data_IF_597457855256
#
_entry.id   IF_597457855256
#
_cell.length_a   1.000
_cell.length_b   1.000
_cell.length_c   1.000
_cell.angle_alpha   90.00
_cell.angle_beta   90.00
_cell.angle_gamma   90.00
#
_symmetry.space_group_name_H-M   'P 1'
#
loop_
_entity.id
_entity.type
_entity.pdbx_description
1 polymer ?
#
# COMPACT_ATOMS: atom_id res chain seq x y z
N UNK A 1 14.61 22.42 -50.31
CA UNK A 1 16.06 22.68 -49.10
C UNK A 1 15.92 23.51 -48.17
N UNK A 2 14.93 23.24 -46.92
CA UNK A 2 14.98 23.72 -45.90
C UNK A 2 16.54 23.54 -45.20
N UNK A 3 17.08 24.36 -44.74
CA UNK A 3 18.24 24.53 -44.31
C UNK A 3 18.41 23.86 -42.60
N UNK A 4 19.22 22.83 -42.20
CA UNK A 4 19.53 22.02 -40.94
C UNK A 4 19.82 23.86 -40.36
N UNK A 5 18.91 24.31 -39.42
CA UNK A 5 19.66 25.06 -38.34
C UNK A 5 20.95 24.45 -37.40
N UNK A 6 22.33 25.22 -37.43
CA UNK A 6 23.01 24.59 -36.94
C UNK A 6 22.71 25.03 -35.26
N UNK A 7 22.75 23.47 -34.63
CA UNK A 7 22.28 24.13 -33.37
C UNK A 7 24.12 24.57 -32.61
N UNK A 8 24.30 25.47 -32.16
CA UNK A 8 25.26 25.70 -31.05
C UNK A 8 26.06 24.42 -30.80
N UNK A 9 27.06 24.08 -30.55
CA UNK A 9 27.84 23.41 -29.64
C UNK A 9 27.46 23.36 -28.69
N UNK A 10 27.45 22.39 -27.99
CA UNK A 10 27.22 22.81 -25.75
C UNK A 10 28.18 23.00 -25.71
N UNK A 11 27.92 23.88 -24.50
CA UNK A 11 29.23 24.11 -23.84
C UNK A 11 29.76 23.46 -22.66
N UNK A 12 30.66 23.34 -22.03
CA UNK A 12 31.37 22.83 -20.85
C UNK A 12 30.37 22.57 -19.99
N UNK A 13 29.10 23.46 -19.65
CA UNK A 13 28.18 22.99 -18.30
C UNK A 13 27.71 22.28 -18.69
N UNK A 14 26.69 22.11 -20.43
CA UNK A 14 26.18 21.38 -20.74
C UNK A 14 26.76 19.60 -20.66
N UNK A 15 28.05 19.90 -21.47
CA UNK A 15 28.38 18.48 -21.20
C UNK A 15 29.00 18.09 -19.73
N UNK A 16 28.89 18.69 -19.06
CA UNK A 16 28.74 18.03 -16.94
C UNK A 16 27.49 17.99 -17.16
N UNK A 17 26.97 18.55 -17.66
CA UNK A 17 25.48 17.53 -17.30
C UNK A 17 24.53 16.71 -17.41
N UNK A 18 25.45 15.82 -18.74
CA UNK A 18 24.77 14.65 -19.19
C UNK A 18 26.04 13.89 -19.57
N UNK A 19 26.98 13.73 -18.37
CA UNK A 19 27.92 12.21 -18.05
C UNK A 19 27.01 11.13 -18.80
N UNK A 20 28.09 10.07 -19.18
CA UNK A 20 27.55 8.61 -19.48
C UNK A 20 26.94 7.76 -18.50
N UNK A 21 27.45 8.29 -17.06
CA UNK A 21 27.46 7.70 -16.24
C UNK A 21 25.76 7.67 -15.67
N UNK A 22 25.21 9.31 -15.58
CA UNK A 22 24.36 9.72 -15.53
C UNK A 22 23.31 9.49 -16.53
N UNK A 23 23.19 9.29 -17.45
CA UNK A 23 22.84 9.03 -18.58
C UNK A 23 21.49 7.60 -18.37
N UNK A 24 22.13 6.29 -17.59
CA UNK A 24 21.27 5.44 -17.72
C UNK A 24 20.12 6.10 -17.00
N UNK A 25 20.11 6.74 -15.75
CA UNK A 25 19.58 7.26 -15.01
C UNK A 25 18.67 8.19 -15.29
N UNK A 26 19.32 9.23 -15.81
CA UNK A 26 17.68 10.13 -16.75
C UNK A 26 16.99 8.96 -17.43
N UNK A 27 17.42 8.60 -18.59
CA UNK A 27 16.11 7.64 -19.27
C UNK A 27 15.89 6.78 -18.96
N UNK A 28 15.85 6.39 -17.47
CA UNK A 28 14.95 5.39 -16.42
C UNK A 28 13.75 6.32 -15.49
N UNK A 29 14.58 8.05 -15.83
CA UNK A 29 13.22 8.86 -15.03
C UNK A 29 12.49 8.98 -16.22
N UNK A 30 12.91 9.18 -17.32
CA UNK A 30 12.26 9.78 -18.71
C UNK A 30 11.36 9.05 -18.99
N UNK A 31 11.55 7.89 -18.90
CA UNK A 31 11.12 6.32 -19.54
C UNK A 31 9.62 6.25 -18.98
N UNK A 32 9.91 6.47 -17.02
CA UNK A 32 8.71 5.96 -16.15
C UNK A 32 7.95 7.62 -16.34
N UNK A 33 8.30 8.87 -16.44
CA UNK A 33 7.24 10.22 -16.76
C UNK A 33 6.50 9.71 -18.58
N UNK A 34 7.43 8.99 -19.66
CA UNK A 34 6.69 8.68 -20.53
C UNK A 34 5.15 7.69 -20.21
N UNK A 35 5.51 7.21 -19.72
CA UNK A 35 4.42 5.83 -19.01
C UNK A 35 3.13 6.11 -18.25
N UNK A 36 3.47 7.38 -17.68
CA UNK A 36 2.85 8.01 -16.64
C UNK A 36 1.65 8.73 -17.50
N UNK A 37 2.80 9.62 -18.52
CA UNK A 37 1.74 10.31 -19.80
C UNK A 37 0.88 9.57 -20.66
N UNK A 38 1.51 7.95 -21.00
CA UNK A 38 0.45 7.70 -21.67
C UNK A 38 -0.48 6.20 -21.29
N UNK A 39 -0.38 6.24 -19.49
CA UNK A 39 -1.41 5.58 -18.84
C UNK A 39 -1.93 6.70 -18.16
N UNK A 40 -1.72 8.01 -18.05
CA UNK A 40 -2.35 9.03 -17.28
C UNK A 40 -2.67 8.27 -15.56
N UNK A 41 -1.67 7.66 -15.14
CA UNK A 41 -1.70 7.12 -14.22
C UNK A 41 -1.90 8.01 -13.11
N UNK A 42 -2.42 8.37 -12.23
CA UNK A 42 -2.27 9.68 -11.00
C UNK A 42 -2.55 8.83 -9.72
N UNK A 43 -1.53 8.85 -8.67
CA UNK A 43 -0.82 8.11 -7.66
C UNK A 43 -1.00 9.45 -6.57
N UNK A 44 -2.33 9.56 -5.93
CA UNK A 44 -2.36 10.61 -4.74
C UNK A 44 -2.01 9.97 -3.43
N UNK A 45 -0.62 10.15 -2.77
CA UNK A 45 -0.52 9.93 -1.26
C UNK A 45 -1.26 10.80 -0.74
N UNK A 46 -2.29 10.02 0.38
CA UNK A 46 -2.80 10.27 2.27
C UNK A 46 -1.76 10.78 3.19
N UNK A 47 -1.05 11.76 3.19
CA UNK A 47 0.00 11.28 4.52
C UNK A 47 -0.78 12.21 5.94
N UNK A 48 -0.84 11.75 6.86
CA UNK A 48 -0.98 12.74 8.28
C UNK A 48 -0.55 12.22 9.09
N UNK A 49 -0.47 12.25 10.82
CA UNK A 49 -0.15 12.19 12.08
C UNK A 49 -1.49 11.03 12.38
N UNK A 50 -1.49 10.12 12.98
CA UNK A 50 -2.75 9.47 13.63
C UNK A 50 -4.19 10.06 13.93
N UNK A 51 -4.98 9.59 13.54
CA UNK A 51 -6.18 10.54 14.27
C UNK A 51 -6.31 11.52 12.87
N UNK A 52 -5.42 11.90 12.44
CA UNK A 52 -5.64 12.90 11.28
C UNK A 52 -6.66 13.08 10.14
N UNK A 53 -7.77 12.21 10.68
CA UNK A 53 -8.46 12.15 9.71
C UNK A 53 -8.52 11.81 7.83
N UNK A 54 -7.32 11.04 7.88
CA UNK A 54 -6.81 10.12 6.73
C UNK A 54 -7.88 9.45 5.66
N UNK A 55 -8.47 8.29 6.60
CA UNK A 55 -9.16 7.41 5.89
C UNK A 55 -10.59 7.74 5.91
N UNK A 56 -10.96 8.83 6.96
CA UNK A 56 -12.32 9.93 6.30
C UNK A 56 -12.11 10.39 5.30
N UNK A 57 -11.08 11.18 5.17
CA UNK A 57 -10.96 12.04 3.97
C UNK A 57 -11.09 10.86 2.26
N UNK A 58 -10.10 9.95 2.19
CA UNK A 58 -9.82 9.10 1.69
C UNK A 58 -11.57 8.50 1.27
N UNK A 59 -12.47 7.88 2.51
CA UNK A 59 -13.70 7.76 2.06
C UNK A 59 -14.12 8.79 1.53
N UNK A 60 -14.75 9.98 1.99
CA UNK A 60 -15.19 11.16 1.10
C UNK A 60 -14.34 11.34 -0.17
N UNK A 61 -13.14 11.45 -0.90
CA UNK A 61 -12.87 10.95 -2.05
C UNK A 61 -13.30 9.99 -2.96
N UNK A 62 -13.27 8.69 -2.24
CA UNK A 62 -14.10 7.65 -2.94
C UNK A 62 -15.42 7.72 -2.94
N UNK A 63 -16.43 8.42 -2.26
CA UNK A 63 -17.85 8.17 -1.69
C UNK A 63 -18.44 7.11 -1.21
N UNK A 64 -17.63 6.27 -0.68
CA UNK A 64 -18.25 5.48 0.10
C UNK A 64 -16.84 4.82 0.96
N UNK A 65 -17.40 4.06 2.12
CA UNK A 65 -16.70 3.75 3.61
C UNK A 65 -15.91 2.59 2.99
N UNK A 66 -14.68 2.63 2.50
CA UNK A 66 -14.28 1.80 2.10
C UNK A 66 -12.66 1.50 2.82
N UNK A 67 -12.33 2.28 3.94
CA UNK A 67 -11.06 2.18 4.83
C UNK A 67 -12.19 2.24 6.46
N UNK A 68 -12.00 1.63 7.17
CA UNK A 68 -12.50 1.51 8.66
C UNK A 68 -11.90 3.07 9.48
N UNK A 69 -13.33 3.33 9.73
CA UNK A 69 -13.01 4.67 11.03
C UNK A 69 -12.80 4.28 12.35
N UNK A 70 -11.85 3.81 12.54
CA UNK A 70 -11.37 3.80 13.90
C UNK A 70 -10.99 4.30 15.32
N UNK A 71 -10.45 4.39 16.40
CA UNK A 71 -9.99 5.21 17.14
C UNK A 71 -8.63 4.31 17.63
N UNK A 72 -8.36 3.25 16.83
CA UNK A 72 -6.84 2.48 17.57
C UNK A 72 -6.23 2.53 15.27
N UNK A 73 -4.73 2.68 15.98
CA UNK A 73 -4.26 2.85 14.79
C UNK A 73 -4.52 1.59 13.98
N UNK A 74 -5.07 1.74 12.67
CA UNK A 74 -5.46 1.05 11.71
C UNK A 74 -4.50 0.64 10.25
N UNK A 75 -3.76 1.17 9.94
CA UNK A 75 -3.13 1.49 8.77
C UNK A 75 -1.28 1.24 8.89
N UNK A 76 -1.38 -0.52 9.40
CA UNK A 76 -0.04 -1.18 9.60
C UNK A 76 0.80 -1.09 8.20
N UNK A 77 0.25 -1.74 6.91
CA UNK A 77 -0.16 -1.60 5.80
C UNK A 77 -0.53 -0.32 4.88
N UNK A 78 0.46 -0.05 4.19
CA UNK A 78 0.16 0.89 2.78
C UNK A 78 -1.04 0.20 2.13
N UNK A 79 -1.95 0.82 2.07
CA UNK A 79 -3.07 0.49 1.01
C UNK A 79 -3.38 1.18 -0.09
N UNK A 80 -3.42 0.86 -1.49
CA UNK A 80 -3.49 1.24 -2.28
C UNK A 80 -5.76 1.26 -2.90
N UNK A 81 -6.05 2.45 -3.02
CA UNK A 81 -7.53 2.83 -3.76
C UNK A 81 -7.57 3.23 -4.61
N UNK A 82 -8.10 2.39 -5.46
CA UNK A 82 -8.11 2.58 -7.25
C UNK A 82 -9.54 2.78 -7.88
N UNK A 83 -9.25 3.89 -8.40
CA UNK A 83 -10.69 4.33 -9.07
C UNK A 83 -10.84 3.55 -10.20
N UNK A 84 -12.08 2.59 -9.95
CA UNK A 84 -12.50 0.82 -11.40
C UNK A 84 -13.39 1.60 -11.50
N UNK A 85 -14.42 1.87 -12.87
CA UNK A 85 -14.88 1.74 -13.61
C UNK A 85 -15.96 0.90 -13.54
N UNK A 86 -17.24 0.85 -12.81
CA UNK A 86 -18.50 -0.53 -13.16
C UNK A 86 -17.89 -1.03 -11.65
N UNK A 87 -16.98 -1.07 -10.97
CA UNK A 87 -16.90 -1.66 -9.81
C UNK A 87 -17.36 -1.29 -8.17
N UNK A 88 -19.21 -1.37 -8.43
CA UNK A 88 -19.92 -0.51 -7.66
C UNK A 88 -19.40 -1.08 -5.89
N UNK A 89 -19.80 -2.59 -6.03
CA UNK A 89 -19.15 -2.76 -4.92
C UNK A 89 -17.38 -3.11 -4.45
N UNK A 90 -16.99 -2.38 -3.12
CA UNK A 90 -15.56 -2.16 -3.26
C UNK A 90 -14.69 -3.39 -2.90
N UNK A 91 -13.14 -4.28 -3.60
CA UNK A 91 -12.63 -5.47 -3.72
C UNK A 91 -11.29 -5.05 -3.34
N UNK A 92 -11.05 -5.40 -2.24
CA UNK A 92 -9.85 -5.53 -1.89
C UNK A 92 -9.10 -7.24 -2.30
N UNK A 93 -7.93 -6.60 -3.22
CA UNK A 93 -7.42 -7.55 -4.07
C UNK A 93 -5.87 -7.65 -3.33
N UNK A 94 -5.32 -8.93 -3.60
CA UNK A 94 -3.94 -8.86 -3.02
C UNK A 94 -2.96 -9.74 -4.26
N UNK A 95 -2.25 -9.15 -4.98
CA UNK A 95 -1.35 -9.57 -5.94
C UNK A 95 -0.70 -10.74 -5.49
N UNK A 96 -0.12 -11.19 -4.26
CA UNK A 96 0.65 -12.22 -4.13
C UNK A 96 0.71 -12.58 -2.36
N UNK A 97 -0.82 -13.52 -2.34
CA UNK A 97 -0.92 -13.75 -0.74
C UNK A 97 -0.52 -14.88 0.22
N UNK A 98 0.49 -15.24 -0.91
CA UNK A 98 1.28 -16.47 -0.09
C UNK A 98 2.24 -16.38 0.95
N UNK A 99 3.19 -15.56 0.92
CA UNK A 99 3.54 -14.92 2.23
C UNK A 99 2.86 -14.34 3.38
N UNK A 100 1.75 -13.99 3.21
CA UNK A 100 0.37 -13.90 4.50
C UNK A 100 0.32 -15.36 4.87
N UNK A 101 0.29 -16.22 4.04
CA UNK A 101 -0.47 -17.45 4.53
C UNK A 101 0.81 -18.24 4.74
N UNK A 102 2.33 -18.46 4.46
CA UNK A 102 3.04 -18.73 5.45
C UNK A 102 3.51 -18.22 6.78
N UNK A 103 3.42 -17.13 6.66
CA UNK A 103 3.58 -16.23 7.81
C UNK A 103 2.07 -16.89 9.09
N UNK A 104 1.24 -17.17 8.50
CA UNK A 104 0.49 -17.76 9.72
C UNK A 104 0.82 -19.17 10.13
N UNK A 105 1.25 -19.92 9.18
CA UNK A 105 1.84 -21.47 9.77
C UNK A 105 3.38 -21.38 10.64
N UNK A 106 4.01 -20.49 10.44
CA UNK A 106 5.14 -19.78 10.86
C UNK A 106 4.89 -19.08 12.93
N UNK A 107 3.29 -18.46 12.44
CA UNK A 107 3.10 -17.66 13.92
C UNK A 107 2.34 -18.89 14.80
N UNK A 108 1.76 -20.09 14.16
CA UNK A 108 1.19 -21.03 14.84
C UNK A 108 2.23 -21.87 15.84
N UNK A 109 3.45 -22.05 14.50
CA UNK A 109 4.56 -23.01 15.30
C UNK A 109 5.18 -21.81 16.54
N UNK A 110 5.57 -20.43 15.99
CA UNK A 110 5.73 -19.59 17.14
C UNK A 110 5.06 -19.09 18.72
N UNK A 111 3.72 -19.14 18.48
CA UNK A 111 2.68 -19.50 19.54
C UNK A 111 2.89 -20.45 20.62
N UNK A 112 3.05 -21.80 19.92
CA UNK A 112 3.34 -23.05 20.32
C UNK A 112 4.41 -23.30 20.78
N UNK A 113 5.53 -22.44 20.88
CA UNK A 113 6.84 -22.58 21.70
C UNK A 113 7.08 -21.21 22.56
N UNK A 114 5.92 -20.46 22.37
CA UNK A 114 6.35 -19.11 23.95
C UNK A 114 5.49 -19.87 24.62
N UNK A 115 6.21 -19.19 25.72
CA UNK A 115 5.97 -19.37 27.14
C UNK A 115 4.23 -19.26 27.42
N UNK A 116 3.61 -20.17 28.17
CA UNK A 116 2.04 -19.97 28.57
C UNK A 116 1.84 -18.82 29.17
N UNK A 117 2.62 -18.83 29.78
CA UNK A 117 2.58 -17.04 30.48
C UNK A 117 2.19 -15.61 29.52
N UNK A 118 3.35 -15.36 28.38
CA UNK A 118 3.17 -14.57 27.21
C UNK A 118 2.28 -14.98 26.74
N UNK A 119 1.44 -16.28 26.29
CA UNK A 119 0.25 -16.25 25.73
C UNK A 119 -0.98 -15.85 26.03
N UNK A 120 -0.70 -16.28 27.54
CA UNK A 120 -1.97 -15.48 28.57
C UNK A 120 -1.95 -13.88 27.59
N UNK A 121 -0.87 -12.85 27.95
CA UNK A 121 -1.09 -11.54 27.94
C UNK A 121 -1.45 -11.53 26.51
N UNK A 122 -1.17 -11.72 25.48
CA UNK A 122 -1.79 -12.04 24.27
C UNK A 122 -3.48 -12.04 24.28
N UNK A 123 -3.71 -13.14 24.93
CA UNK A 123 -5.49 -13.39 24.95
C UNK A 123 -6.17 -12.38 25.49
N UNK A 124 -5.37 -11.06 25.88
CA UNK A 124 -6.19 -10.30 26.92
C UNK A 124 -6.68 -9.24 26.24
N UNK A 125 -5.81 -9.37 24.96
CA UNK A 125 -6.41 -8.20 23.88
C UNK A 125 -7.41 -9.48 23.35
N UNK A 126 -8.81 -8.69 22.81
CA UNK A 126 -9.73 -9.24 22.48
C UNK A 126 -9.00 -9.64 21.19
N UNK A 127 -8.87 -8.46 20.12
CA UNK A 127 -8.51 -8.88 18.92
C UNK A 127 -7.41 -9.71 18.21
N UNK A 128 -6.42 -9.58 19.18
CA UNK A 128 -4.79 -10.63 18.94
C UNK A 128 -5.93 -12.04 19.52
N UNK A 129 -6.91 -12.33 20.42
CA UNK A 129 -7.18 -13.34 20.71
C UNK A 129 -8.03 -14.26 19.52
N UNK A 130 -8.76 -13.04 18.88
CA UNK A 130 -9.73 -13.45 17.42
C UNK A 130 -8.67 -14.09 16.23
N UNK A 131 -7.54 -13.26 16.59
CA UNK A 131 -6.77 -13.68 15.12
C UNK A 131 -5.80 -15.05 15.66
N UNK A 132 -5.46 -15.22 17.10
CA UNK A 132 -4.80 -16.38 17.51
C UNK A 132 -5.78 -17.62 17.01
N UNK A 133 -7.38 -17.37 17.34
CA UNK A 133 -7.91 -18.62 17.18
C UNK A 133 -7.94 -19.01 15.80
N UNK A 134 -7.63 -17.47 14.33
CA UNK A 134 -7.76 -18.08 13.03
C UNK A 134 -6.90 -19.03 12.45
N UNK A 135 -5.60 -18.29 12.90
CA UNK A 135 -4.51 -18.99 13.53
C UNK A 135 -4.04 -20.53 13.48
N UNK A 136 -4.98 -20.62 14.33
CA UNK A 136 -5.02 -21.96 15.09
C UNK A 136 -5.79 -22.98 14.22
N UNK A 137 -7.00 -22.30 14.00
CA UNK A 137 -7.80 -23.17 12.44
C UNK A 137 -7.28 -23.17 11.50
N UNK A 138 -6.41 -22.38 11.13
CA UNK A 138 -5.58 -22.48 9.32
C UNK A 138 -6.26 -22.06 8.63
N UNK A 139 -7.16 -20.93 9.03
CA UNK A 139 -7.83 -20.24 7.92
C UNK A 139 -6.88 -19.34 7.09
N UNK A 140 -6.74 -19.57 5.94
CA UNK A 140 -6.06 -19.06 4.70
C UNK A 140 -6.44 -17.46 4.34
N UNK A 141 -6.17 -16.69 4.54
CA UNK A 141 -5.98 -15.44 3.15
C UNK A 141 -6.76 -15.93 2.41
N UNK A 142 -8.10 -15.21 1.61
CA UNK A 142 -7.91 -15.21 -0.20
C UNK A 142 -7.27 -14.46 -0.61
N UNK A 143 -7.08 -14.17 -2.12
CA UNK A 143 -6.54 -13.44 -2.56
C UNK A 143 -7.72 -11.88 -3.02
N UNK A 144 -8.53 -12.46 -2.80
CA UNK A 144 -9.92 -11.67 -3.07
C UNK A 144 -10.89 -11.70 -1.94
N UNK A 145 -11.44 -10.36 -1.67
CA UNK A 145 -12.41 -10.35 -0.41
C UNK A 145 -13.55 -9.17 -0.96
N UNK A 146 -14.92 -9.26 -1.25
CA UNK A 146 -15.41 -8.44 -1.74
C UNK A 146 -16.39 -7.98 -0.63
N UNK A 147 -16.85 -6.96 -0.62
CA UNK A 147 -17.61 -5.42 0.47
C UNK A 147 -16.76 -5.11 1.60
N UNK A 148 -17.75 -4.02 2.27
CA UNK A 148 -17.10 -3.43 3.33
C UNK A 148 -16.92 -4.03 4.04
N UNK A 149 -17.80 -5.00 4.39
CA UNK A 149 -17.57 -5.22 5.80
C UNK A 149 -16.37 -6.53 6.04
N UNK A 150 -16.03 -7.19 4.57
CA UNK A 150 -15.22 -8.29 4.39
C UNK A 150 -13.95 -7.70 4.91
N UNK A 151 -13.26 -6.54 3.94
CA UNK A 151 -12.69 -5.25 3.65
C UNK A 151 -11.81 -4.98 5.39
N UNK A 152 -12.53 -4.46 5.72
CA UNK A 152 -12.95 -4.19 7.13
C UNK A 152 -12.14 -5.29 8.21
N UNK A 153 -12.61 -6.93 8.12
CA UNK A 153 -12.30 -7.03 8.50
C UNK A 153 -10.80 -7.98 8.41
N UNK A 154 -10.51 -7.55 6.92
CA UNK A 154 -8.75 -8.31 6.68
C UNK A 154 -8.13 -7.39 6.94
N UNK A 155 -8.54 -6.02 6.18
CA UNK A 155 -7.56 -5.15 7.05
C UNK A 155 -7.01 -4.80 8.27
N UNK A 156 -8.37 -5.10 9.18
CA UNK A 156 -7.99 -5.26 10.94
C UNK A 156 -6.91 -6.56 11.27
N UNK A 157 -7.43 -7.95 10.60
CA UNK A 157 -6.30 -9.10 10.59
C UNK A 157 -5.08 -8.75 10.65
N UNK A 158 -5.02 -7.60 9.51
CA UNK A 158 -3.44 -7.04 8.64
C UNK A 158 -2.74 -6.82 9.72
N UNK A 159 -3.69 -5.71 10.35
CA UNK A 159 -2.82 -4.85 11.46
C UNK A 159 -2.56 -5.22 12.67
N UNK A 160 -3.72 -6.38 13.60
CA UNK A 160 -3.63 -7.17 14.47
C UNK A 160 -2.34 -8.39 14.14
N UNK A 161 -2.30 -8.81 13.02
CA UNK A 161 -0.76 -9.58 12.24
C UNK A 161 0.60 -8.26 12.32
N UNK A 162 0.59 -7.60 12.16
CA UNK A 162 1.73 -6.99 12.42
C UNK A 162 2.09 -6.17 13.88
N UNK A 163 0.71 -6.28 14.51
CA UNK A 163 1.08 -6.44 16.55
C UNK A 163 2.00 -7.76 16.72
N UNK A 164 1.08 -8.42 16.51
CA UNK A 164 1.11 -10.09 16.62
C UNK A 164 2.92 -10.37 16.38
N UNK A 165 3.26 -10.10 15.11
CA UNK A 165 4.79 -10.37 14.83
C UNK A 165 5.78 -9.49 15.63
N UNK A 166 5.10 -7.88 16.06
CA UNK A 166 6.10 -7.06 16.72
C UNK A 166 6.25 -7.85 18.02
N UNK A 167 4.83 -8.19 18.74
CA UNK A 167 4.74 -9.04 19.87
C UNK A 167 5.62 -10.71 20.58
N UNK A 168 5.99 -11.05 19.44
CA UNK A 168 6.60 -12.68 19.11
C UNK A 168 7.88 -12.19 18.44
N UNK A 169 8.30 -11.12 18.01
CA UNK A 169 9.91 -11.22 17.44
C UNK A 169 10.21 -11.93 16.04
N UNK A 170 8.83 -11.92 15.21
CA UNK A 170 8.14 -12.44 13.94
C UNK A 170 8.37 -11.18 13.39
N UNK A 171 9.11 -11.94 12.06
CA UNK A 171 9.33 -10.90 10.77
C UNK A 171 8.03 -10.76 9.82
N UNK A 172 7.71 -9.62 9.61
CA UNK A 172 6.65 -9.15 9.08
C UNK A 172 7.09 -9.22 7.51
N UNK A 173 6.80 -10.23 6.69
CA UNK A 173 6.90 -10.81 5.19
C UNK A 173 6.61 -9.33 4.14
N UNK A 174 6.05 -8.46 4.64
CA UNK A 174 5.89 -7.06 3.69
C UNK A 174 6.78 -6.04 4.62
N UNK A 175 7.45 -5.68 5.82
CA UNK A 175 8.47 -5.20 6.28
C UNK A 175 9.13 -4.17 5.27
N UNK A 176 9.43 -4.46 4.24
CA UNK A 176 10.47 -4.04 2.94
C UNK A 176 9.26 -3.02 2.25
N UNK A 177 7.99 -2.95 2.00
CA UNK A 177 7.46 -2.58 0.96
C UNK A 177 8.17 -1.86 -0.33
N UNK A 178 8.93 -2.40 -0.97
CA UNK A 178 10.39 -2.53 -2.01
C UNK A 178 9.33 -2.40 -3.12
N UNK A 179 7.94 -3.02 -3.37
CA UNK A 179 7.30 -3.01 -4.26
C UNK A 179 6.17 -2.77 -4.25
N UNK A 180 5.35 -1.84 -5.03
CA UNK A 180 4.06 -1.56 -5.29
C UNK A 180 3.03 -2.82 -5.38
N UNK A 181 3.50 -3.65 -5.48
CA UNK A 181 2.91 -5.04 -5.80
C UNK A 181 2.47 -5.50 -4.88
N UNK A 182 2.95 -5.35 -3.48
CA UNK A 182 3.37 -6.26 -2.27
C UNK A 182 2.07 -5.46 -1.48
N UNK A 183 1.37 -4.47 -1.80
CA UNK A 183 0.54 -3.99 -1.50
C UNK A 183 -0.88 -4.29 -1.41
N UNK A 184 -1.68 -4.26 -0.81
CA UNK A 184 -3.48 -4.73 -0.88
C UNK A 184 -3.30 -3.61 -1.72
N UNK A 185 -5.08 -4.08 -2.92
CA UNK A 185 -5.36 -2.98 -4.15
C UNK A 185 -6.73 -3.08 -3.71
N UNK A 186 -7.24 -1.92 -3.05
CA UNK A 186 -9.06 -1.74 -3.03
C UNK A 186 -9.41 -1.25 -4.14
N UNK A 187 -10.22 -1.95 -5.33
CA UNK A 187 -10.59 -1.59 -6.25
C UNK A 187 -12.21 -1.19 -6.16
N UNK A 188 -12.65 0.21 -6.69
CA UNK A 188 -13.60 0.73 -6.30
C UNK A 188 -14.33 1.78 -7.23
N UNK A 189 -15.61 1.18 -8.00
CA UNK A 189 -15.51 3.11 -8.85
C UNK A 189 -15.94 4.16 -7.84
N UNK A 190 -15.11 5.13 -8.27
CA UNK A 190 -15.57 6.56 -7.23
C UNK A 190 -16.42 6.80 -7.18
N UNK A 191 -17.31 7.33 -6.81
CA UNK A 191 -18.72 8.18 -7.05
C UNK A 191 -18.75 9.21 -7.65
N UNK A 192 -17.88 10.32 -7.40
CA UNK A 192 -17.99 11.47 -7.81
C UNK A 192 -17.07 11.47 -9.23
N UNK A 193 -16.37 10.35 -9.77
CA UNK A 193 -15.88 10.46 -10.89
C UNK A 193 -17.27 9.45 -11.98
N UNK A 194 -18.22 9.05 -11.34
CA UNK A 194 -19.01 8.43 -12.48
C UNK A 194 -19.73 8.82 -13.63
N UNK A 195 -19.58 10.08 -13.63
CA UNK A 195 -20.23 10.98 -14.87
C UNK A 195 -18.98 12.13 -15.32
N UNK A 196 -17.71 11.56 -14.97
CA UNK A 196 -16.90 12.46 -15.45
C UNK A 196 -16.61 11.72 -16.95
N UNK A 197 -16.47 12.49 -18.55
CA UNK A 197 -15.99 11.46 -19.65
C UNK A 197 -14.97 10.70 -19.29
N UNK A 198 -15.32 9.20 -20.01
CA UNK A 198 -13.98 8.45 -19.55
C UNK A 198 -12.24 8.99 -19.59
N UNK A 199 -11.84 9.73 -18.35
CA UNK A 199 -11.29 9.97 -18.40
C UNK A 199 -10.10 9.25 -18.89
N UNK A 200 -9.14 9.76 -19.83
CA UNK A 200 -7.93 8.43 -20.09
C UNK A 200 -6.71 8.70 -19.11
N UNK A 201 -6.72 8.10 -18.13
CA UNK A 201 -5.99 7.49 -16.81
C UNK A 201 -6.93 6.66 -15.53
N UNK A 202 -5.92 6.27 -14.49
CA UNK A 202 -5.99 6.05 -13.53
C UNK A 202 -6.01 6.80 -12.54
N UNK A 203 -6.87 7.07 -11.51
CA UNK A 203 -6.71 7.72 -10.34
C UNK A 203 -6.56 6.29 -9.20
N UNK A 204 -5.60 6.72 -8.48
CA UNK A 204 -5.30 5.94 -7.26
C UNK A 204 -4.90 6.85 -6.05
N UNK A 205 -5.52 6.32 -5.13
CA UNK A 205 -4.83 7.09 -3.61
C UNK A 205 -3.73 6.03 -2.98
N UNK A 206 -3.05 6.49 -2.29
CA UNK A 206 -2.44 6.17 -1.35
C UNK A 206 -2.16 6.00 0.08
N UNK A 207 -3.23 5.43 1.09
CA UNK A 207 -3.35 5.09 2.28
C UNK A 207 -1.94 4.89 3.18
N UNK A 208 -1.70 5.92 3.87
CA UNK A 208 -0.40 5.11 4.89
C UNK A 208 -0.16 5.41 5.95
N UNK A 209 0.54 4.50 6.40
CA UNK A 209 0.42 4.54 7.97
C UNK A 209 0.77 5.89 9.15
N UNK A 210 0.63 6.42 10.01
CA UNK A 210 0.73 7.45 10.59
C UNK A 210 2.28 7.26 11.08
N UNK A 211 2.75 8.42 10.90
CA UNK A 211 4.77 8.74 11.13
C UNK A 211 4.86 8.31 12.66
N UNK A 212 4.03 8.04 13.69
CA UNK A 212 4.14 7.00 14.80
C UNK A 212 4.39 5.87 14.95
N UNK A 213 3.79 5.35 14.09
CA UNK A 213 3.21 3.96 13.34
C UNK A 213 4.96 3.21 13.55
N UNK A 214 4.81 1.98 14.05
CA UNK A 214 5.51 1.14 13.54
C UNK A 214 5.98 0.46 12.44
N UNK A 215 7.34 0.91 11.99
CA UNK A 215 7.94 0.34 10.79
C UNK A 215 7.90 2.03 9.48
N UNK A 216 7.81 2.70 10.02
CA UNK A 216 7.88 3.56 8.93
C UNK A 216 9.29 4.16 8.63
N UNK A 217 10.43 3.47 9.31
CA UNK A 217 11.52 3.60 8.35
C UNK A 217 11.97 3.26 7.00
N UNK A 218 10.90 2.54 7.17
CA UNK A 218 11.24 1.42 5.47
C UNK A 218 9.98 2.29 4.89
N UNK A 219 8.95 3.06 5.13
CA UNK A 219 7.86 3.46 4.01
C UNK A 219 8.45 4.73 3.35
N UNK A 220 9.30 5.55 4.03
CA UNK A 220 9.45 6.50 3.79
C UNK A 220 10.52 6.88 2.27
N UNK A 221 11.72 5.89 2.30
CA UNK A 221 11.96 5.50 1.04
C UNK A 221 11.08 5.02 -0.18
N UNK A 222 10.54 4.38 -0.18
CA UNK A 222 9.12 3.36 -1.02
C UNK A 222 8.54 4.63 -1.15
N UNK A 223 7.48 5.57 -0.08
CA UNK A 223 6.58 6.88 -0.82
C UNK A 223 7.67 7.43 -1.34
N UNK A 224 8.82 8.42 -1.18
CA UNK A 224 9.59 8.94 -1.90
C UNK A 224 9.88 8.44 -3.86
N UNK A 225 10.17 7.44 -3.84
CA UNK A 225 10.49 6.35 -4.85
C UNK A 225 8.67 6.93 -5.72
N UNK A 226 7.69 6.26 -5.29
CA UNK A 226 6.65 6.54 -5.87
C UNK A 226 6.12 7.81 -5.79
N UNK A 227 6.74 8.60 -5.31
CA UNK A 227 6.20 10.44 -5.49
C UNK A 227 6.83 10.53 -6.74
N UNK A 228 8.52 10.15 -7.12
CA UNK A 228 9.46 10.41 -8.01
C UNK A 228 8.89 9.58 -9.74
N UNK A 229 7.93 8.55 -9.02
CA UNK A 229 7.28 7.53 -10.53
C UNK A 229 6.29 8.53 -10.77
#
# INVERSE_FOLDING_TARGET
EKGLIDAPAPNEKDRATFDTKSLPKVLEVLDGEIHKLRDLDMVLAVVGTMKAGKSTSINAIVGAEVLPNRNRPMTALPTLIRHTPGVLSPQLKFLNVRPLNDLLGALDTTVRATAPAAVVDLHRDADLARLLEKIQRKEPFSDCHEGEAQIFEVLKSLNDLVRLCSSLSVDFPFADFSTVDAMPVIEVEFSHLKNLPAAQGRLTLLDTPGPNESGQQHLRPMLMDQLRK
#
